data_IF_495558997762
#
_entry.id   IF_495558997762
#
_cell.length_a   1.000
_cell.length_b   1.000
_cell.length_c   1.000
_cell.angle_alpha   90.00
_cell.angle_beta   90.00
_cell.angle_gamma   90.00
#
_symmetry.space_group_name_H-M   'P 1'
#
loop_
_entity.id
_entity.type
_entity.pdbx_description
1 polymer ?
#
# COMPACT_ATOMS: atom_id res chain seq x y z
N UNK A 1 4.18 4.57 16.25
CA UNK A 1 3.24 3.45 15.73
C UNK A 1 3.92 3.16 14.39
N UNK A 2 4.30 2.03 13.75
CA UNK A 2 4.33 1.29 12.75
C UNK A 2 2.98 0.79 12.09
N UNK A 3 2.50 1.07 11.07
CA UNK A 3 1.18 0.48 11.05
C UNK A 3 1.49 0.44 9.42
N UNK A 4 1.30 -0.96 9.29
CA UNK A 4 1.48 -1.49 7.83
C UNK A 4 0.35 -1.65 6.91
N UNK A 5 -0.01 -1.50 5.87
CA UNK A 5 -0.92 -1.60 5.20
C UNK A 5 -0.64 -2.55 4.39
N UNK A 6 -2.17 -3.75 3.59
CA UNK A 6 -1.46 -4.42 2.70
C UNK A 6 -2.00 -4.30 1.17
N UNK A 7 -1.72 -3.63 0.17
CA UNK A 7 -1.97 -3.22 -0.78
C UNK A 7 -1.98 -4.70 -2.12
N UNK A 8 -3.12 -4.28 -2.88
CA UNK A 8 -3.00 -5.09 -4.19
C UNK A 8 -2.78 -4.57 -5.53
N UNK A 9 -1.63 -4.94 -6.12
CA UNK A 9 -2.19 -3.99 -7.40
C UNK A 9 -2.85 -4.62 -8.38
N UNK A 10 -3.26 -4.00 -8.72
CA UNK A 10 -4.36 -4.23 -10.40
C UNK A 10 -3.48 -5.32 -11.12
N UNK A 11 -2.15 -5.09 -11.67
CA UNK A 11 -1.23 -5.94 -12.86
C UNK A 11 -0.74 -7.43 -11.85
N UNK A 12 -0.21 -7.02 -10.93
CA UNK A 12 0.76 -7.80 -10.47
C UNK A 12 0.05 -8.86 -9.41
N UNK A 13 -1.17 -9.03 -9.20
CA UNK A 13 -2.56 -9.82 -8.37
C UNK A 13 -2.06 -10.38 -7.01
N UNK A 14 -0.49 -9.69 -6.43
CA UNK A 14 0.26 -10.09 -5.46
C UNK A 14 0.10 -8.90 -4.53
N UNK A 15 -0.06 -9.56 -3.32
CA UNK A 15 -0.39 -8.14 -2.15
C UNK A 15 1.23 -8.25 -1.39
N UNK A 16 1.16 -6.53 -1.67
CA UNK A 16 2.47 -6.56 -0.73
C UNK A 16 2.07 -5.59 0.34
N UNK A 17 2.97 -5.19 1.57
CA UNK A 17 2.96 -5.20 2.10
C UNK A 17 3.48 -2.99 2.25
N UNK A 18 3.21 -1.85 2.59
CA UNK A 18 3.73 -0.76 2.48
C UNK A 18 3.39 0.04 3.60
N UNK A 19 4.12 1.04 4.28
CA UNK A 19 4.27 1.87 4.88
C UNK A 19 2.59 3.08 4.22
N UNK A 20 1.88 3.13 4.59
CA UNK A 20 1.04 4.57 5.03
C UNK A 20 1.37 5.84 4.90
N UNK A 21 2.66 5.57 5.93
CA UNK A 21 3.24 7.08 6.57
C UNK A 21 2.44 7.74 7.54
N UNK A 22 2.18 8.71 7.47
CA UNK A 22 1.22 10.15 7.64
C UNK A 22 -0.19 10.11 6.97
N UNK A 23 -0.43 9.11 5.89
CA UNK A 23 -1.63 9.19 5.28
C UNK A 23 -2.72 7.83 5.89
N UNK A 24 -4.10 8.69 6.00
CA UNK A 24 -5.17 8.23 6.64
C UNK A 24 -5.98 6.82 5.32
N UNK A 25 -5.22 5.78 4.92
CA UNK A 25 -5.96 5.11 4.15
C UNK A 25 -6.81 4.17 4.81
N UNK A 26 -7.99 3.57 4.29
CA UNK A 26 -8.93 2.38 4.51
C UNK A 26 -8.81 1.52 4.14
N UNK A 27 -9.20 0.60 4.28
CA UNK A 27 -9.64 -0.65 3.35
C UNK A 27 -11.21 -0.61 2.01
N UNK A 28 -10.35 -0.82 1.21
CA UNK A 28 -10.80 -0.88 -0.26
C UNK A 28 -10.64 0.81 -0.61
N UNK A 29 -9.73 1.54 0.25
CA UNK A 29 -8.98 2.67 -0.42
C UNK A 29 -8.11 2.68 -1.92
N UNK A 30 -8.23 3.30 -2.87
CA UNK A 30 -7.01 3.40 -3.94
C UNK A 30 -6.28 4.09 -3.56
N UNK A 31 -4.67 3.83 -3.31
CA UNK A 31 -3.59 4.55 -3.15
C UNK A 31 -2.41 4.45 -4.50
N UNK A 32 -1.89 5.20 -4.69
CA UNK A 32 -0.61 5.32 -5.83
C UNK A 32 0.80 5.19 -5.08
N UNK A 33 1.48 3.96 -5.67
CA UNK A 33 2.51 3.44 -4.90
C UNK A 33 3.41 3.48 -6.18
N UNK A 34 4.87 3.62 -5.45
CA UNK A 34 6.17 3.39 -6.87
C UNK A 34 6.70 2.28 -7.07
N UNK A 35 6.61 1.63 -8.07
CA UNK A 35 7.28 0.18 -7.79
C UNK A 35 8.37 0.81 -8.79
N UNK A 36 9.58 -0.60 -9.15
CA UNK A 36 10.56 -0.07 -9.96
C UNK A 36 10.77 0.35 -11.20
N UNK A 37 9.12 -0.05 -12.00
CA UNK A 37 8.68 -0.08 -12.87
C UNK A 37 7.97 1.20 -13.40
N UNK A 38 7.79 2.15 -12.14
CA UNK A 38 6.96 3.86 -12.08
C UNK A 38 5.70 4.03 -11.39
N UNK A 39 4.89 4.51 -11.72
CA UNK A 39 3.83 4.50 -10.26
C UNK A 39 2.65 3.27 -10.74
N UNK A 40 2.38 2.90 -9.90
CA UNK A 40 1.06 2.03 -10.33
C UNK A 40 -0.02 2.18 -9.22
N UNK A 41 -1.34 2.26 -9.63
CA UNK A 41 -2.37 2.02 -8.38
C UNK A 41 -2.85 0.28 -8.32
N UNK A 42 -2.63 0.54 -6.46
CA UNK A 42 -3.42 -0.26 -5.83
C UNK A 42 -3.96 0.00 -5.13
N UNK A 43 -5.23 -1.03 -4.51
CA UNK A 43 -6.04 -1.38 -3.42
C UNK A 43 -5.55 -1.45 -2.14
N UNK A 44 -6.03 -0.79 -1.11
CA UNK A 44 -5.98 -1.60 -0.12
C UNK A 44 -6.38 -2.51 0.52
N UNK A 45 -6.26 -3.82 0.78
CA UNK A 45 -7.46 -4.89 1.03
C UNK A 45 -6.64 -5.45 2.60
N UNK A 46 -5.76 -4.55 3.25
CA UNK A 46 -5.49 -5.20 4.79
C UNK A 46 -5.41 -3.50 5.64
N UNK A 47 -6.04 -3.10 6.45
CA UNK A 47 -6.38 -2.09 7.32
C UNK A 47 -4.75 -1.93 8.30
N UNK A 48 -4.56 -0.69 8.43
CA UNK A 48 -3.49 -0.34 9.21
C UNK A 48 -3.23 -0.60 10.33
N UNK A 49 -2.54 -1.31 11.15
CA UNK A 49 -2.05 -2.13 12.21
C UNK A 49 -2.49 -3.64 12.22
N UNK A 50 -3.48 -3.88 11.53
CA UNK A 50 -3.80 -5.58 11.53
C UNK A 50 -1.70 -6.54 11.18
N UNK A 51 -0.81 -6.23 10.51
CA UNK A 51 0.26 -6.62 10.65
C UNK A 51 1.67 -6.23 10.89
N UNK A 52 2.16 -6.69 11.24
CA UNK A 52 3.33 -6.27 12.15
C UNK A 52 4.36 -5.96 11.20
N UNK A 53 5.23 -4.83 10.96
CA UNK A 53 6.12 -4.67 9.77
C UNK A 53 7.47 -5.33 10.37
N UNK A 54 7.66 -6.03 10.93
CA UNK A 54 8.94 -6.89 11.09
C UNK A 54 8.73 -8.25 10.87
N UNK A 55 7.05 -8.73 10.21
CA UNK A 55 6.70 -9.75 9.68
C UNK A 55 7.18 -9.74 8.04
N UNK A 56 7.12 -8.65 7.66
CA UNK A 56 7.11 -8.23 6.00
C UNK A 56 8.63 -8.36 5.51
N UNK A 57 9.08 -8.88 5.14
CA UNK A 57 10.50 -9.24 4.21
C UNK A 57 10.35 -8.76 2.92
N UNK A 58 10.58 -7.83 2.64
CA UNK A 58 10.71 -6.97 1.34
C UNK A 58 11.09 -6.05 1.10
N UNK A 59 12.15 -5.17 -0.04
CA UNK A 59 11.68 -3.96 -0.32
C UNK A 59 10.89 -3.00 -0.01
N UNK A 60 10.44 -2.61 0.74
CA UNK A 60 9.44 -1.55 1.06
C UNK A 60 9.44 -0.59 0.52
N UNK A 61 8.75 0.15 -0.32
CA UNK A 61 8.21 1.20 -0.96
C UNK A 61 7.18 1.48 -0.26
N UNK A 62 6.72 2.78 -0.05
CA UNK A 62 6.16 3.96 0.70
C UNK A 62 4.76 4.28 -0.50
N UNK A 63 3.48 4.48 -0.04
CA UNK A 63 2.36 4.97 -0.40
C UNK A 63 2.96 6.19 -0.43
N UNK A 64 2.80 6.89 -1.92
CA UNK A 64 3.05 7.91 -2.54
C UNK A 64 2.10 9.07 -2.14
N UNK A 65 0.43 8.73 -2.77
CA UNK A 65 -0.67 9.52 -2.49
C UNK A 65 -1.47 8.60 -2.61
N UNK A 66 -3.37 9.23 -2.32
CA UNK A 66 -4.08 8.29 -2.24
C UNK A 66 -4.45 8.53 -3.66
N UNK A 67 -5.30 7.53 -4.20
CA UNK A 67 -5.77 7.95 -5.99
C UNK A 67 -7.25 8.83 -5.82
N UNK A 68 -7.22 9.58 -6.45
CA UNK A 68 -8.38 9.97 -6.71
C UNK A 68 -9.18 9.46 -7.15
N UNK A 69 -10.62 9.31 -7.74
CA UNK A 69 -11.41 8.74 -8.25
C UNK A 69 -11.31 8.80 -9.75
N UNK A 70 -10.42 9.44 -10.17
CA UNK A 70 -10.06 9.94 -11.68
C UNK A 70 -8.87 9.38 -12.21
N UNK A 71 -7.90 8.48 -11.21
CA UNK A 71 -7.09 7.90 -11.08
C UNK A 71 -7.56 6.45 -11.78
#
# INVERSE_FOLDING_TARGET
MSRVIGVRLQQAGRVHYLDPGDLDVSLLDRVVVETEQGLETAWVVIEPGQVVYSEVLGPFKSVLRKATPED
#
